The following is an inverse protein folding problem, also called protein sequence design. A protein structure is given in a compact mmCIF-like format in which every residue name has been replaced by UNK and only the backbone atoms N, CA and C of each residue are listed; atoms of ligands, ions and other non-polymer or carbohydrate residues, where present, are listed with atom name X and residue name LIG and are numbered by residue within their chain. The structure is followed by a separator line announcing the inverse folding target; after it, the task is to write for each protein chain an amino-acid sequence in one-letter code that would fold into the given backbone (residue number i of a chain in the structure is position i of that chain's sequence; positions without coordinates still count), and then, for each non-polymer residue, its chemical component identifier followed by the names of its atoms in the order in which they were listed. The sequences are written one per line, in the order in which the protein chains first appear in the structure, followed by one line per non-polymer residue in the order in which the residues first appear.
data_IF_046235653997
#
_entry.id   IF_046235653997
#
_cell.length_a   1.000
_cell.length_b   1.000
_cell.length_c   1.000
_cell.angle_alpha   90.00
_cell.angle_beta   90.00
_cell.angle_gamma   90.00
#
_symmetry.space_group_name_H-M   'P 1'
#
loop_
_entity.id
_entity.type
_entity.pdbx_description
1 polymer ?
#
# COMPACT_ATOMS: atom_id res chain seq x y z
N UNK A 1 26.43 -64.48 -10.04
CA UNK A 1 26.24 -63.77 -8.93
C UNK A 1 27.32 -62.52 -8.22
N UNK A 2 28.41 -62.03 -9.42
CA UNK A 2 29.05 -60.90 -8.38
C UNK A 2 28.81 -59.34 -8.35
N UNK A 3 27.84 -59.37 -9.65
CA UNK A 3 27.66 -57.88 -9.99
C UNK A 3 26.38 -57.23 -9.16
N UNK A 4 25.53 -58.61 -8.54
CA UNK A 4 24.27 -57.70 -7.01
C UNK A 4 24.88 -57.36 -5.82
N UNK A 5 26.30 -57.74 -5.71
CA UNK A 5 26.52 -57.34 -4.34
C UNK A 5 26.79 -56.36 -4.41
N UNK A 6 27.62 -55.46 -5.28
CA UNK A 6 28.11 -53.99 -5.45
C UNK A 6 27.28 -52.72 -5.64
N UNK A 7 25.73 -53.26 -5.98
CA UNK A 7 24.94 -52.78 -6.04
C UNK A 7 24.48 -52.09 -4.80
N UNK A 8 23.92 -52.85 -3.76
CA UNK A 8 23.90 -52.59 -2.32
C UNK A 8 24.80 -51.75 -1.29
N UNK A 9 26.19 -52.42 -1.78
CA UNK A 9 26.86 -51.36 -1.20
C UNK A 9 26.93 -49.91 -0.95
N UNK A 10 26.61 -49.31 -2.50
CA UNK A 10 26.41 -47.92 -3.24
C UNK A 10 24.83 -47.24 -2.65
N UNK A 11 24.27 -48.19 -1.93
CA UNK A 11 22.93 -47.65 -1.40
C UNK A 11 22.70 -47.53 -0.53
N UNK A 12 23.98 -47.34 0.58
CA UNK A 12 23.90 -47.26 1.94
C UNK A 12 25.10 -46.05 2.07
N UNK A 13 25.73 -45.59 1.41
CA UNK A 13 26.55 -43.92 1.27
C UNK A 13 25.50 -42.96 1.15
N UNK A 14 24.40 -42.85 1.14
CA UNK A 14 23.62 -41.64 0.41
C UNK A 14 22.66 -40.93 1.82
N UNK A 15 22.72 -41.57 2.81
CA UNK A 15 21.65 -41.41 3.76
C UNK A 15 22.46 -40.56 5.45
N UNK A 16 24.01 -39.80 4.62
CA UNK A 16 24.71 -38.82 5.40
C UNK A 16 23.93 -37.33 5.08
N UNK A 17 22.25 -36.74 4.94
CA UNK A 17 21.75 -35.51 4.95
C UNK A 17 22.83 -34.82 6.03
N UNK A 18 23.92 -34.17 6.28
CA UNK A 18 23.80 -33.06 7.62
C UNK A 18 22.68 -32.59 8.16
N UNK A 19 21.73 -32.94 9.09
CA UNK A 19 20.87 -32.32 9.98
C UNK A 19 21.50 -30.83 10.32
N UNK A 20 21.22 -29.64 8.73
CA UNK A 20 22.05 -28.78 9.59
C UNK A 20 20.41 -28.25 10.71
N UNK A 21 20.93 -28.52 11.96
CA UNK A 21 19.79 -27.79 13.02
C UNK A 21 19.76 -26.50 12.50
N UNK A 22 18.42 -26.36 12.64
CA UNK A 22 17.68 -24.80 12.38
C UNK A 22 17.81 -24.12 14.07
N UNK A 23 18.87 -23.44 13.89
CA UNK A 23 19.42 -22.70 15.17
C UNK A 23 18.36 -21.34 14.88
N UNK A 24 17.20 -22.30 15.91
CA UNK A 24 16.05 -21.21 16.23
C UNK A 24 17.03 -20.73 17.48
N UNK A 25 17.05 -19.14 17.19
CA UNK A 25 17.62 -18.41 17.75
C UNK A 25 16.88 -18.40 19.31
N UNK A 26 17.23 -18.77 20.57
CA UNK A 26 16.47 -18.88 21.57
C UNK A 26 16.37 -17.49 22.15
N UNK A 27 15.10 -16.83 22.18
CA UNK A 27 14.72 -15.79 22.49
C UNK A 27 14.72 -16.03 24.34
N UNK A 28 15.82 -15.03 24.87
CA UNK A 28 16.35 -15.39 26.35
C UNK A 28 14.40 -14.60 27.16
N UNK A 29 14.26 -16.04 27.74
CA UNK A 29 12.73 -15.54 28.21
C UNK A 29 13.34 -14.89 29.34
N UNK A 30 12.66 -13.54 29.43
CA UNK A 30 12.46 -12.70 30.47
C UNK A 30 11.31 -13.14 31.78
N UNK A 31 12.18 -13.57 32.77
CA UNK A 31 11.39 -13.65 34.28
C UNK A 31 10.93 -12.28 35.11
N UNK A 32 9.40 -12.26 34.95
CA UNK A 32 8.93 -10.88 34.86
C UNK A 32 9.00 -10.67 36.49
N UNK A 33 8.90 -11.80 37.46
CA UNK A 33 8.73 -11.56 38.59
C UNK A 33 9.96 -11.82 39.13
N UNK A 34 11.01 -11.44 38.99
CA UNK A 34 12.44 -11.63 39.14
C UNK A 34 13.75 -10.77 38.90
N UNK A 35 13.46 -9.21 38.34
CA UNK A 35 14.23 -8.73 37.80
C UNK A 35 15.29 -8.90 38.51
N UNK A 36 16.61 -8.56 37.27
CA UNK A 36 18.18 -8.77 37.26
C UNK A 36 18.85 -7.28 36.75
N UNK A 37 19.81 -7.14 37.44
CA UNK A 37 20.39 -6.44 37.29
C UNK A 37 21.80 -7.22 35.66
N UNK A 38 22.26 -6.29 34.72
CA UNK A 38 22.81 -6.24 33.90
C UNK A 38 23.76 -4.99 33.32
N UNK A 39 24.54 -5.31 32.56
CA UNK A 39 25.57 -4.27 32.19
C UNK A 39 25.06 -4.34 30.80
N UNK A 40 24.75 -3.86 30.01
CA UNK A 40 24.97 -3.25 28.79
C UNK A 40 25.82 -3.89 27.75
N UNK A 41 26.13 -5.07 27.03
CA UNK A 41 27.29 -4.73 26.37
C UNK A 41 27.40 -4.85 25.01
N UNK A 42 26.35 -4.17 24.62
CA UNK A 42 25.88 -4.17 23.16
C UNK A 42 24.24 -3.95 22.87
N UNK A 43 24.36 -2.94 21.88
CA UNK A 43 22.70 -2.76 21.53
C UNK A 43 22.91 -2.61 19.61
N UNK A 44 22.07 -4.28 19.42
CA UNK A 44 21.89 -4.31 17.71
C UNK A 44 20.82 -3.64 17.19
N UNK A 45 20.00 -2.67 16.36
CA UNK A 45 19.34 -2.04 15.56
C UNK A 45 19.06 -2.87 14.41
N UNK A 46 17.93 -3.41 14.59
CA UNK A 46 17.37 -3.75 13.28
C UNK A 46 16.00 -3.07 12.90
N UNK A 47 15.81 -2.91 11.49
CA UNK A 47 14.76 -2.51 10.85
C UNK A 47 14.56 -0.86 10.45
N UNK A 48 16.01 -0.16 10.66
CA UNK A 48 15.99 1.17 10.28
C UNK A 48 16.26 0.66 8.58
N UNK A 49 15.69 1.38 7.50
CA UNK A 49 15.77 1.94 6.67
C UNK A 49 16.31 3.83 6.24
N UNK A 50 15.72 4.20 6.60
CA UNK A 50 15.46 5.80 6.73
C UNK A 50 16.02 6.53 7.51
N UNK A 51 16.02 6.17 9.14
CA UNK A 51 16.37 6.90 9.55
C UNK A 51 18.53 6.35 9.88
N UNK A 52 19.23 6.97 10.60
CA UNK A 52 20.40 6.93 10.59
C UNK A 52 20.19 5.79 12.41
N UNK A 53 21.29 4.80 11.87
CA UNK A 53 21.25 3.88 13.79
C UNK A 53 21.60 4.68 14.69
N UNK A 54 22.48 5.88 14.73
CA UNK A 54 23.08 6.24 15.81
C UNK A 54 22.40 7.16 16.45
N UNK A 55 21.43 7.82 15.33
CA UNK A 55 20.30 8.47 15.76
C UNK A 55 19.13 8.22 16.73
N UNK A 56 19.03 6.53 16.38
CA UNK A 56 18.04 6.09 17.05
C UNK A 56 18.29 5.99 18.31
N UNK A 57 19.56 5.12 18.17
CA UNK A 57 20.18 4.80 20.15
C UNK A 57 20.56 5.58 20.68
N UNK A 58 20.80 7.27 20.50
CA UNK A 58 20.74 8.58 20.91
C UNK A 58 19.47 8.71 21.33
N UNK A 59 18.17 8.61 20.83
CA UNK A 59 17.03 8.46 21.29
C UNK A 59 16.21 7.38 22.15
N UNK A 60 17.16 6.45 22.32
CA UNK A 60 16.63 4.85 23.06
C UNK A 60 17.22 5.26 24.42
N UNK A 61 18.78 6.28 24.28
CA UNK A 61 19.45 6.25 25.33
C UNK A 61 20.15 5.09 26.08
N UNK A 62 20.15 3.84 25.63
CA UNK A 62 20.58 2.42 25.89
C UNK A 62 22.60 3.08 24.95
N UNK A 63 23.11 2.69 26.56
CA UNK A 63 24.60 2.85 26.11
C UNK A 63 25.45 1.82 26.72
N UNK A 64 26.50 1.25 25.67
CA UNK A 64 27.24 -0.16 26.43
C UNK A 64 28.07 0.69 27.78
N UNK A 65 28.20 -0.32 28.13
CA UNK A 65 28.99 -0.35 30.00
C UNK A 65 27.99 0.69 30.94
N UNK A 66 26.34 0.44 30.61
CA UNK A 66 25.29 1.05 31.64
C UNK A 66 24.83 -0.11 32.19
N UNK A 67 24.65 -0.03 33.44
CA UNK A 67 23.64 -0.48 34.27
C UNK A 67 22.03 -0.87 33.97
N UNK A 68 21.87 -2.21 33.86
CA UNK A 68 19.73 -1.68 33.64
C UNK A 68 19.33 -3.03 34.15
N UNK A 69 18.27 -2.58 34.88
CA UNK A 69 17.61 -4.12 35.44
C UNK A 69 16.84 -4.40 34.75
N UNK A 70 16.28 -5.68 34.14
CA UNK A 70 15.19 -6.30 33.50
C UNK A 70 14.59 -7.52 33.93
N UNK A 71 13.47 -6.90 33.94
CA UNK A 71 12.69 -6.59 33.76
C UNK A 71 12.61 -5.11 34.39
N UNK A 72 11.99 -3.55 33.74
CA UNK A 72 12.35 -2.75 34.34
C UNK A 72 11.48 -1.66 33.64
N UNK A 73 11.04 -0.47 34.02
CA UNK A 73 10.42 0.19 33.89
C UNK A 73 11.27 1.68 33.10
N UNK A 74 12.98 1.23 33.04
CA UNK A 74 13.69 2.19 32.30
C UNK A 74 13.44 1.76 30.97
N UNK A 75 13.28 -0.31 31.14
CA UNK A 75 13.18 -0.85 29.61
C UNK A 75 12.15 -0.07 29.01
N UNK A 76 11.03 0.04 29.85
CA UNK A 76 9.60 0.73 28.86
C UNK A 76 9.93 1.73 28.38
N UNK A 77 10.76 2.82 29.31
CA UNK A 77 10.96 3.84 28.67
C UNK A 77 11.40 4.39 27.39
N UNK A 78 12.55 3.68 27.46
CA UNK A 78 13.26 3.06 26.16
C UNK A 78 12.36 3.50 24.70
N UNK A 79 11.51 2.42 25.01
CA UNK A 79 10.35 1.88 23.72
C UNK A 79 9.26 3.45 23.89
N UNK A 80 8.98 4.07 24.77
CA UNK A 80 8.23 5.25 25.19
C UNK A 80 8.83 6.48 24.17
N UNK A 81 10.05 6.61 24.72
CA UNK A 81 10.96 7.99 24.02
C UNK A 81 10.91 7.78 22.82
N UNK A 82 11.05 6.45 21.94
CA UNK A 82 11.20 5.79 20.72
C UNK A 82 9.91 6.27 20.08
N UNK A 83 8.85 6.37 20.83
CA UNK A 83 7.12 6.09 20.32
C UNK A 83 6.89 7.49 20.21
N UNK A 84 7.32 8.42 21.39
CA UNK A 84 6.99 10.01 21.11
C UNK A 84 7.41 10.82 20.14
N UNK A 85 8.62 9.77 19.35
CA UNK A 85 9.34 10.73 17.98
C UNK A 85 8.35 10.87 16.52
N UNK A 86 7.17 10.03 16.81
CA UNK A 86 6.15 9.48 15.82
C UNK A 86 7.38 8.97 14.20
N UNK A 87 8.49 8.52 14.34
CA UNK A 87 8.97 7.91 13.50
C UNK A 87 8.65 6.44 13.08
N UNK A 88 8.01 5.77 14.14
CA UNK A 88 7.81 4.42 14.33
C UNK A 88 6.50 4.01 14.30
N UNK A 89 6.11 3.10 13.16
CA UNK A 89 5.12 2.35 13.14
C UNK A 89 5.03 1.11 13.96
N UNK A 90 6.33 0.29 14.55
CA UNK A 90 6.06 -0.67 15.99
C UNK A 90 7.74 -0.16 15.88
N UNK A 91 8.15 -0.29 17.73
CA UNK A 91 9.46 -0.66 18.57
C UNK A 91 9.05 -1.53 19.39
N UNK A 92 10.43 -2.42 19.19
CA UNK A 92 10.51 -3.61 20.22
C UNK A 92 11.63 -3.58 20.75
N UNK A 93 11.76 -3.87 22.41
CA UNK A 93 13.13 -4.33 22.80
C UNK A 93 13.30 -5.38 23.57
N UNK A 94 14.19 -6.02 23.37
CA UNK A 94 14.59 -7.48 23.42
C UNK A 94 15.69 -7.81 24.07
N UNK A 95 16.29 -9.05 24.95
CA UNK A 95 17.65 -9.31 24.86
C UNK A 95 17.80 -10.77 23.53
N UNK A 96 19.09 -10.05 23.04
CA UNK A 96 19.56 -11.04 21.95
C UNK A 96 20.36 -11.84 22.45
N UNK A 97 21.68 -11.42 23.48
CA UNK A 97 21.81 -12.70 24.10
C UNK A 97 22.75 -12.26 25.46
N UNK A 98 22.97 -13.43 26.47
CA UNK A 98 23.61 -12.66 27.48
C UNK A 98 24.85 -13.65 27.65
N UNK A 99 25.80 -13.18 28.34
CA UNK A 99 27.09 -13.71 29.01
C UNK A 99 26.88 -15.24 29.52
N UNK A 100 27.79 -15.46 29.92
CA UNK A 100 28.03 -16.81 29.90
C UNK A 100 28.05 -16.73 31.97
N UNK A 101 28.46 -15.62 32.06
CA UNK A 101 28.62 -15.13 33.56
C UNK A 101 27.48 -14.45 34.26
N UNK A 102 25.98 -14.36 33.01
CA UNK A 102 25.43 -13.88 33.41
C UNK A 102 25.45 -12.26 34.08
N UNK A 103 26.18 -11.50 33.79
CA UNK A 103 26.26 -10.56 34.19
C UNK A 103 25.96 -9.43 32.99
N UNK A 104 26.43 -9.37 31.90
CA UNK A 104 26.34 -8.69 30.67
C UNK A 104 25.59 -8.86 29.60
N UNK A 105 24.35 -8.31 29.26
CA UNK A 105 23.54 -8.46 28.44
C UNK A 105 23.38 -7.58 26.60
N UNK A 106 23.37 -8.47 25.77
CA UNK A 106 23.36 -7.67 24.67
C UNK A 106 21.89 -7.37 24.31
N UNK A 107 21.03 -6.58 23.58
CA UNK A 107 20.04 -5.75 23.58
C UNK A 107 19.99 -6.00 21.97
N UNK A 108 18.50 -6.19 21.48
CA UNK A 108 17.98 -5.82 20.36
C UNK A 108 16.85 -4.58 19.94
N UNK A 109 16.60 -3.98 19.51
CA UNK A 109 15.89 -2.61 19.10
C UNK A 109 15.34 -2.90 17.84
N UNK A 110 14.11 -3.83 17.90
CA UNK A 110 13.43 -3.59 16.38
C UNK A 110 12.36 -2.90 16.32
N UNK A 111 12.56 -2.11 15.29
CA UNK A 111 12.01 -1.27 14.46
C UNK A 111 10.98 -1.47 13.37
N UNK A 112 9.86 -0.66 13.21
CA UNK A 112 9.27 -0.76 11.81
C UNK A 112 9.39 0.94 11.53
N UNK A 113 10.17 1.84 10.87
CA UNK A 113 9.67 3.37 10.43
C UNK A 113 9.07 3.48 9.54
N UNK A 114 8.02 4.35 10.24
CA UNK A 114 7.35 5.47 9.36
C UNK A 114 7.59 6.47 7.86
N UNK A 115 8.25 6.23 6.91
CA UNK A 115 8.54 6.97 6.11
C UNK A 115 7.57 8.10 5.76
N UNK A 116 8.67 9.45 5.51
CA UNK A 116 8.22 10.56 5.15
C UNK A 116 8.26 11.36 3.92
N UNK A 117 7.31 11.73 3.14
CA UNK A 117 6.99 12.66 2.17
C UNK A 117 7.90 13.83 1.71
N UNK A 118 9.26 13.45 0.85
CA UNK A 118 9.99 14.59 0.62
C UNK A 118 9.21 15.34 -0.43
N UNK A 119 9.21 14.49 -1.57
CA UNK A 119 8.06 14.93 -2.76
C UNK A 119 7.66 13.97 -3.60
N UNK A 120 6.73 14.41 -4.01
CA UNK A 120 5.61 13.06 -5.09
C UNK A 120 5.82 14.05 -6.32
N UNK A 121 5.63 13.14 -7.19
CA UNK A 121 5.74 13.43 -8.93
C UNK A 121 5.05 12.28 -9.23
N UNK A 122 4.70 12.84 -10.75
CA UNK A 122 3.54 11.93 -11.57
C UNK A 122 4.10 11.68 -12.92
N UNK A 123 4.34 10.84 -13.50
CA UNK A 123 4.34 10.11 -14.96
C UNK A 123 3.09 9.45 -15.51
N UNK A 124 3.14 10.10 -16.45
CA UNK A 124 1.97 9.59 -17.62
C UNK A 124 1.03 10.66 -18.19
N UNK A 125 0.93 11.46 -16.86
CA UNK A 125 -0.25 12.37 -16.27
C UNK A 125 0.11 13.93 -17.58
N UNK A 126 -0.55 14.78 -18.02
CA UNK A 126 -0.71 15.97 -18.56
C UNK A 126 -0.75 16.85 -17.51
N UNK A 127 0.16 17.77 -17.73
CA UNK A 127 0.52 19.29 -16.79
C UNK A 127 -0.72 19.51 -15.92
N UNK A 128 -1.73 19.87 -16.82
CA UNK A 128 -2.96 20.67 -16.09
C UNK A 128 -3.78 19.73 -15.55
N UNK A 129 -3.65 17.87 -15.59
CA UNK A 129 -4.47 17.29 -14.77
C UNK A 129 -3.41 17.45 -13.73
N UNK A 130 -2.14 17.44 -13.56
CA UNK A 130 -1.29 16.92 -12.60
C UNK A 130 -1.63 18.17 -11.45
N UNK A 131 -2.20 19.42 -11.47
CA UNK A 131 -2.28 20.50 -11.13
C UNK A 131 -4.01 19.84 -10.36
N UNK A 132 -4.49 19.70 -10.75
CA UNK A 132 -6.41 19.22 -10.36
C UNK A 132 -5.79 18.06 -9.27
N UNK A 133 -4.78 16.82 -9.59
CA UNK A 133 -4.39 15.88 -8.63
C UNK A 133 -3.94 16.00 -7.55
N UNK A 134 -3.01 16.93 -7.74
CA UNK A 134 -2.01 17.48 -6.23
C UNK A 134 -2.95 17.91 -5.33
N UNK A 135 -4.07 18.90 -6.16
CA UNK A 135 -5.37 19.48 -4.72
C UNK A 135 -6.21 18.23 -4.79
N UNK A 136 -6.20 17.07 -5.00
CA UNK A 136 -7.09 16.08 -4.50
C UNK A 136 -6.39 15.08 -3.84
N UNK A 137 -4.72 15.04 -3.84
CA UNK A 137 -4.08 14.11 -2.86
C UNK A 137 -3.98 14.61 -2.13
N UNK A 138 -4.48 14.32 -0.82
CA UNK A 138 -3.90 14.73 0.93
C UNK A 138 -2.63 14.42 1.20
N UNK A 139 -1.67 14.49 0.19
CA UNK A 139 -0.31 13.68 0.54
C UNK A 139 0.19 15.62 0.82
N UNK A 140 1.49 15.94 1.92
CA UNK A 140 1.83 17.03 2.50
C UNK A 140 3.75 16.56 2.36
N UNK A 141 4.45 17.50 1.70
CA UNK A 141 5.78 17.51 2.63
C UNK A 141 5.47 17.20 4.18
N UNK A 142 6.72 16.10 4.38
CA UNK A 142 7.29 15.59 5.86
C UNK A 142 5.90 15.06 6.33
N UNK A 143 4.66 14.80 5.38
CA UNK A 143 3.62 13.93 5.91
C UNK A 143 4.28 12.45 5.90
N UNK A 144 4.04 11.60 6.90
CA UNK A 144 3.97 10.22 6.83
C UNK A 144 3.08 9.73 5.11
N UNK A 145 3.34 8.38 5.01
CA UNK A 145 3.29 7.59 3.76
C UNK A 145 3.15 6.09 3.94
N UNK A 146 2.26 5.81 4.55
CA UNK A 146 2.12 4.80 4.92
C UNK A 146 1.14 3.83 3.70
N UNK A 147 1.07 2.16 3.59
CA UNK A 147 0.70 1.95 2.62
C UNK A 147 -0.94 2.30 2.35
N UNK A 148 -1.45 2.44 3.12
CA UNK A 148 -2.86 3.09 3.60
C UNK A 148 -3.11 4.48 2.49
N UNK A 149 -2.40 5.51 2.66
CA UNK A 149 -2.12 6.57 2.25
C UNK A 149 -1.51 6.19 0.96
N UNK A 150 -0.59 5.24 0.35
CA UNK A 150 -0.38 5.24 -1.09
C UNK A 150 -2.02 4.45 -1.71
N UNK A 151 -2.82 3.78 -1.18
CA UNK A 151 -3.58 2.74 -1.82
C UNK A 151 -5.23 3.80 -1.85
N UNK A 152 -5.09 4.98 -0.96
CA UNK A 152 -6.53 5.92 -0.88
C UNK A 152 -5.87 6.86 -1.86
N UNK A 153 -4.53 7.36 -2.21
CA UNK A 153 -3.87 8.12 -3.59
C UNK A 153 -4.28 7.26 -5.22
N UNK A 154 -3.63 6.03 -5.16
CA UNK A 154 -4.07 5.31 -6.26
C UNK A 154 -5.70 5.42 -6.69
N UNK A 155 -6.32 4.94 -5.64
CA UNK A 155 -7.43 5.37 -5.74
C UNK A 155 -8.59 6.44 -6.20
N UNK A 156 -7.69 7.30 -5.69
CA UNK A 156 -8.29 9.09 -6.03
C UNK A 156 -8.35 9.12 -7.21
N UNK A 157 -6.81 9.28 -7.70
CA UNK A 157 -6.50 9.16 -9.34
C UNK A 157 -7.21 7.84 -10.07
N UNK A 158 -7.53 7.14 -9.87
CA UNK A 158 -8.02 5.94 -10.58
C UNK A 158 -9.55 6.72 -10.89
N UNK A 159 -10.19 7.39 -9.97
CA UNK A 159 -11.72 7.82 -9.05
C UNK A 159 -11.59 9.36 -10.63
N UNK A 160 -10.36 9.75 -10.58
CA UNK A 160 -10.67 11.03 -11.24
C UNK A 160 -10.42 10.71 -12.95
N UNK A 161 -9.34 9.88 -13.46
CA UNK A 161 -9.64 9.33 -14.87
C UNK A 161 -10.80 8.52 -14.57
N UNK A 162 -11.34 7.60 -13.95
CA UNK A 162 -12.78 7.34 -14.84
C UNK A 162 -14.08 8.66 -14.90
N UNK A 163 -14.33 9.47 -13.85
CA UNK A 163 -14.92 10.85 -14.45
C UNK A 163 -14.33 11.54 -15.91
N UNK A 164 -13.39 11.29 -16.14
CA UNK A 164 -12.83 12.21 -17.37
C UNK A 164 -13.28 10.44 -18.79
N UNK A 165 -13.56 9.61 -18.37
CA UNK A 165 -14.00 8.61 -19.15
C UNK A 165 -12.79 7.18 -19.18
N UNK A 166 -11.97 7.15 -18.80
CA UNK A 166 -10.72 6.37 -18.87
C UNK A 166 -10.85 5.14 -17.65
N UNK A 167 -11.82 3.96 -18.57
CA UNK A 167 -11.90 3.14 -16.99
C UNK A 167 -10.88 1.94 -17.11
N UNK A 168 -9.59 1.88 -17.94
CA UNK A 168 -8.70 0.77 -17.50
C UNK A 168 -7.18 1.58 -16.87
N UNK A 169 -7.55 2.64 -16.25
CA UNK A 169 -6.39 3.73 -15.98
C UNK A 169 -5.74 2.32 -14.78
N UNK A 170 -4.65 2.33 -15.00
CA UNK A 170 -3.50 1.81 -13.69
C UNK A 170 -2.65 2.84 -13.27
N UNK A 171 -2.43 2.64 -11.86
CA UNK A 171 -1.48 3.32 -11.21
C UNK A 171 -0.81 2.82 -10.17
N UNK A 172 0.86 2.85 -10.52
CA UNK A 172 1.65 2.29 -9.90
C UNK A 172 2.19 3.30 -8.82
N UNK A 173 2.46 2.80 -7.85
CA UNK A 173 2.88 3.95 -6.72
C UNK A 173 4.73 3.01 -6.45
N UNK A 174 5.50 4.41 -6.78
CA UNK A 174 7.04 3.70 -6.82
C UNK A 174 7.53 5.00 -5.19
N UNK A 175 8.07 4.08 -4.30
CA UNK A 175 8.64 4.86 -3.09
C UNK A 175 10.27 4.28 -3.38
N UNK A 176 10.57 5.47 -3.33
CA UNK A 176 12.50 5.72 -3.43
C UNK A 176 13.03 6.43 -2.11
N UNK A 177 14.03 6.19 -1.62
CA UNK A 177 14.53 6.58 -0.17
C UNK A 177 15.47 7.81 -1.13
N UNK A 178 14.98 9.25 -0.37
CA UNK A 178 15.96 10.12 -0.72
C UNK A 178 17.52 10.47 -0.30
N UNK A 179 17.81 10.74 -1.35
CA UNK A 179 19.49 11.01 -0.99
C UNK A 179 19.72 12.02 -0.34
N UNK A 180 18.89 12.92 -0.02
CA UNK A 180 19.26 14.36 0.33
C UNK A 180 18.73 14.55 1.68
N UNK A 181 17.25 14.16 1.76
CA UNK A 181 16.90 14.45 2.84
C UNK A 181 16.66 12.76 3.73
N UNK A 182 17.11 12.72 4.65
CA UNK A 182 17.39 11.88 5.71
C UNK A 182 15.97 11.69 5.87
N UNK A 183 16.01 10.09 6.55
CA UNK A 183 14.41 9.50 6.91
C UNK A 183 13.27 9.97 5.72
N UNK A 184 13.42 10.07 4.65
CA UNK A 184 12.28 10.62 3.39
C UNK A 184 12.05 9.78 2.67
N UNK A 185 11.48 9.84 1.94
CA UNK A 185 11.15 9.07 0.72
C UNK A 185 10.48 10.59 -0.54
N UNK A 186 10.94 9.68 -2.08
CA UNK A 186 10.57 10.54 -3.05
C UNK A 186 9.12 9.45 -3.29
N UNK A 187 7.86 9.59 -3.54
CA UNK A 187 6.99 9.13 -4.00
C UNK A 187 6.44 9.41 -5.56
N UNK A 188 6.81 8.39 -6.56
CA UNK A 188 5.85 8.74 -7.58
C UNK A 188 4.89 7.66 -7.97
N UNK A 189 4.30 8.12 -8.75
CA UNK A 189 2.74 7.65 -8.99
C UNK A 189 2.76 7.57 -10.28
N UNK A 190 2.61 6.18 -10.92
CA UNK A 190 3.48 5.98 -12.78
C UNK A 190 1.47 5.81 -13.11
N UNK A 191 0.86 6.55 -14.03
CA UNK A 191 -0.68 6.49 -14.69
C UNK A 191 -0.37 5.63 -15.99
N UNK A 192 -1.19 4.74 -16.13
CA UNK A 192 -1.00 4.37 -17.57
C UNK A 192 -2.49 4.65 -17.79
N UNK A 193 -3.18 5.49 -18.51
CA UNK A 193 -4.99 6.12 -18.65
C UNK A 193 -5.16 4.66 -18.98
N UNK A 194 -4.42 4.13 -20.14
CA UNK A 194 -5.27 3.49 -21.29
C UNK A 194 -6.18 4.70 -22.50
N UNK A 195 -7.25 3.83 -22.88
CA UNK A 195 -7.89 4.43 -23.85
C UNK A 195 -9.11 5.11 -23.18
N UNK A 196 -9.67 6.42 -24.07
CA UNK A 196 -11.17 6.21 -23.25
C UNK A 196 -12.14 5.50 -23.68
N UNK A 197 -13.02 4.80 -22.89
CA UNK A 197 -14.25 3.86 -23.12
C UNK A 197 -15.27 4.89 -24.45
N UNK A 198 -15.66 4.04 -25.25
CA UNK A 198 -16.33 5.09 -26.41
C UNK A 198 -17.80 4.41 -25.90
N UNK A 199 -18.90 5.01 -26.34
CA UNK A 199 -20.12 4.32 -26.26
C UNK A 199 -20.57 3.97 -28.34
N UNK A 200 -20.63 3.04 -28.40
CA UNK A 200 -20.56 2.02 -29.75
C UNK A 200 -22.14 2.15 -30.07
N UNK A 201 -22.63 1.47 -29.56
CA UNK A 201 -24.25 1.06 -29.24
C UNK A 201 -24.65 0.82 -28.17
N UNK A 202 -26.44 1.64 -28.49
CA UNK A 202 -27.28 1.74 -27.58
C UNK A 202 -28.54 1.12 -28.12
N UNK A 203 -29.58 0.29 -27.04
CA UNK A 203 -30.18 -0.41 -27.79
C UNK A 203 -30.88 -0.35 -26.58
N UNK A 204 -32.47 -0.30 -26.87
CA UNK A 204 -33.72 -0.49 -25.83
C UNK A 204 -34.33 -1.83 -26.00
N UNK A 205 -34.37 -2.47 -25.05
CA UNK A 205 -35.14 -3.75 -24.85
C UNK A 205 -36.82 -3.85 -24.20
N UNK A 206 -37.24 -4.31 -24.49
CA UNK A 206 -38.87 -3.74 -23.62
C UNK A 206 -39.38 -2.40 -23.81
N UNK A 207 -39.37 -1.39 -24.81
CA UNK A 207 -39.35 -0.51 -25.12
C UNK A 207 -40.24 -0.35 -26.19
N UNK A 208 -41.37 -1.54 -26.63
CA UNK A 208 -42.09 -1.19 -27.88
C UNK A 208 -42.85 -0.56 -27.76
N UNK A 209 -43.38 0.25 -26.72
CA UNK A 209 -44.71 1.22 -26.68
C UNK A 209 -44.45 2.55 -27.00
N UNK A 210 -43.00 2.97 -27.41
CA UNK A 210 -42.32 4.34 -27.46
C UNK A 210 -41.08 4.54 -28.32
N UNK A 211 -41.00 5.10 -29.48
CA UNK A 211 -40.53 5.04 -30.44
C UNK A 211 -39.03 5.22 -30.03
N UNK A 212 -38.30 4.26 -30.92
CA UNK A 212 -36.92 4.16 -30.28
C UNK A 212 -36.34 5.80 -30.31
N UNK A 213 -36.66 6.39 -31.65
CA UNK A 213 -35.72 7.69 -31.93
C UNK A 213 -36.37 8.92 -30.76
N UNK A 214 -37.46 9.06 -30.13
CA UNK A 214 -37.70 9.67 -29.16
C UNK A 214 -37.20 9.31 -27.59
N UNK A 215 -36.93 7.80 -27.77
CA UNK A 215 -36.01 7.86 -26.51
C UNK A 215 -34.54 7.58 -26.45
N UNK A 216 -33.69 7.86 -27.51
CA UNK A 216 -32.62 8.15 -28.50
C UNK A 216 -32.51 9.69 -28.21
N UNK A 217 -33.63 10.75 -28.22
CA UNK A 217 -33.25 11.94 -28.31
C UNK A 217 -33.71 12.57 -26.83
N UNK A 218 -34.32 11.92 -26.26
CA UNK A 218 -33.93 12.12 -24.70
C UNK A 218 -32.60 11.88 -23.49
N UNK A 219 -31.78 10.73 -24.50
CA UNK A 219 -30.54 10.97 -23.85
C UNK A 219 -29.30 12.20 -24.37
N UNK A 220 -29.53 12.87 -23.63
CA UNK A 220 -28.47 13.74 -24.57
C UNK A 220 -27.08 14.15 -24.55
N UNK A 221 -26.52 13.05 -23.78
CA UNK A 221 -25.20 13.38 -23.25
C UNK A 221 -24.44 11.57 -23.64
N UNK A 222 -25.18 10.62 -23.36
CA UNK A 222 -24.96 9.38 -23.98
C UNK A 222 -25.86 8.78 -25.23
N UNK A 223 -25.06 9.21 -26.29
CA UNK A 223 -25.39 8.84 -27.62
C UNK A 223 -24.42 7.87 -28.50
N UNK A 224 -24.80 7.27 -29.24
CA UNK A 224 -24.35 5.99 -29.67
C UNK A 224 -24.14 7.01 -31.28
N UNK A 225 -22.70 6.37 -31.72
CA UNK A 225 -22.32 6.75 -33.26
C UNK A 225 -23.39 6.52 -33.80
N UNK A 226 -24.47 7.28 -34.23
CA UNK A 226 -24.97 7.06 -35.82
C UNK A 226 -24.74 8.16 -36.39
N UNK A 227 -25.07 8.11 -37.58
CA UNK A 227 -24.51 8.76 -39.51
C UNK A 227 -24.19 10.45 -39.50
N UNK A 228 -24.93 10.41 -38.37
CA UNK A 228 -25.18 12.24 -38.59
C UNK A 228 -24.15 13.18 -37.54
N UNK A 229 -23.47 12.18 -36.81
CA UNK A 229 -22.55 12.44 -35.45
C UNK A 229 -20.95 12.22 -35.97
N UNK A 230 -20.60 12.30 -36.95
CA UNK A 230 -18.80 11.72 -37.18
C UNK A 230 -18.41 12.24 -36.44
N UNK A 231 -18.34 13.36 -35.58
CA UNK A 231 -17.56 14.03 -35.62
C UNK A 231 -17.82 14.22 -33.38
N UNK A 232 -18.11 13.40 -33.38
CA UNK A 232 -18.44 13.55 -31.92
C UNK A 232 -18.47 12.09 -31.01
N UNK A 233 -17.49 11.19 -31.31
CA UNK A 233 -17.55 10.25 -30.26
C UNK A 233 -17.63 10.53 -28.54
N UNK A 234 -18.78 10.41 -28.14
CA UNK A 234 -19.55 10.31 -26.77
C UNK A 234 -18.56 9.80 -25.92
N UNK A 235 -17.69 9.91 -24.95
CA UNK A 235 -17.00 9.16 -24.14
C UNK A 235 -18.05 8.65 -23.37
N UNK A 236 -18.14 7.67 -22.73
CA UNK A 236 -18.90 7.15 -21.82
C UNK A 236 -18.64 8.22 -20.58
N UNK A 237 -19.05 8.43 -19.73
CA UNK A 237 -19.14 9.21 -17.69
C UNK A 237 -20.32 8.98 -17.56
N UNK A 238 -20.21 8.04 -16.11
CA UNK A 238 -21.37 7.49 -15.42
C UNK A 238 -21.97 8.43 -14.67
N UNK A 239 -21.63 9.67 -14.62
CA UNK A 239 -22.87 10.65 -14.11
C UNK A 239 -24.15 11.25 -15.10
N UNK A 240 -23.08 11.31 -16.31
CA UNK A 240 -24.54 11.57 -17.42
C UNK A 240 -25.06 10.16 -17.84
N UNK A 241 -24.62 9.34 -17.74
CA UNK A 241 -25.83 8.18 -17.92
C UNK A 241 -26.29 7.55 -16.56
N UNK A 242 -26.33 8.48 -15.80
CA UNK A 242 -27.16 8.70 -14.51
C UNK A 242 -28.37 9.44 -14.93
N UNK A 243 -27.53 10.69 -15.62
CA UNK A 243 -28.86 11.72 -15.73
C UNK A 243 -29.63 11.31 -17.43
N UNK A 244 -28.90 10.55 -18.04
CA UNK A 244 -29.81 10.03 -18.94
C UNK A 244 -30.76 9.22 -18.85
N UNK A 245 -30.37 8.41 -17.81
CA UNK A 245 -31.74 7.11 -17.25
C UNK A 245 -32.72 7.84 -16.83
N UNK A 246 -32.44 9.31 -15.83
CA UNK A 246 -33.50 9.77 -15.53
C UNK A 246 -34.42 10.76 -16.36
N UNK A 247 -33.70 11.04 -17.94
CA UNK A 247 -34.69 11.41 -18.73
C UNK A 247 -35.32 10.81 -19.28
N UNK A 248 -34.76 9.62 -19.88
CA UNK A 248 -35.57 8.54 -20.25
C UNK A 248 -36.66 7.94 -19.73
N UNK A 249 -36.74 8.10 -18.25
CA UNK A 249 -37.61 7.66 -17.23
C UNK A 249 -38.75 8.72 -17.45
N UNK A 250 -38.35 10.34 -17.52
CA UNK A 250 -39.21 10.82 -17.77
C UNK A 250 -39.94 11.19 -19.34
N UNK A 251 -39.14 10.87 -20.21
CA UNK A 251 -39.95 10.57 -21.50
C UNK A 251 -41.03 9.75 -21.47
N UNK A 252 -41.09 8.32 -21.06
CA UNK A 252 -41.65 7.51 -20.85
C UNK A 252 -42.81 7.62 -19.93
N UNK A 253 -42.80 9.02 -18.81
CA UNK A 253 -43.75 9.13 -18.34
C UNK A 253 -44.63 10.57 -18.94
N UNK A 254 -44.08 11.08 -19.99
CA UNK A 254 -44.73 11.79 -20.46
C UNK A 254 -45.31 11.43 -21.89
N UNK A 255 -45.30 10.25 -22.19
CA UNK A 255 -45.82 9.39 -23.04
C UNK A 255 -46.79 8.45 -22.18
N UNK A 256 -47.19 8.43 -21.10
CA UNK A 256 -48.51 8.06 -20.18
C UNK A 256 -47.94 6.65 -19.07
N UNK A 257 -46.92 6.71 -19.63
CA UNK A 257 -46.40 5.19 -19.05
C UNK A 257 -45.76 5.43 -17.54
N UNK A 258 -46.28 5.97 -16.70
CA UNK A 258 -46.19 6.21 -15.19
C UNK A 258 -45.06 5.27 -14.31
N UNK A 259 -46.09 4.23 -14.72
CA UNK A 259 -44.86 2.45 -13.90
C UNK A 259 -43.46 2.10 -14.78
N UNK A 260 -42.86 3.44 -15.73
CA UNK A 260 -41.23 2.75 -16.42
C UNK A 260 -40.61 2.96 -15.24
N UNK A 261 -39.80 1.39 -15.56
CA UNK A 261 -38.68 1.54 -14.33
C UNK A 261 -37.42 1.06 -15.59
N UNK A 262 -36.02 1.27 -15.60
CA UNK A 262 -34.86 0.83 -15.68
C UNK A 262 -34.69 -0.25 -14.91
N UNK A 263 -34.72 -1.43 -15.45
CA UNK A 263 -34.18 -3.12 -14.81
C UNK A 263 -32.57 -3.19 -15.15
N UNK A 264 -32.22 -2.66 -16.04
CA UNK A 264 -30.70 -2.88 -16.05
C UNK A 264 -29.84 -1.92 -17.04
#
# INVERSE_FOLDING_TARGET
MRICRIIFLSLLLAISCPLWAQQSGSSVEVDYNNPKKYVVGGVRLEGNQYLSADQILQVASLQKGMEVTVPSEEMSNIVTRLWLQRYFEDVSVSIDSITPTRDTAFFKISIIERPRVSRWVFSGVKSGEEKELRERLNIRRGGEFSEYVAKTSSDIIKRYYKEKGFYNVKVDVNTKRDTVIQSAIRVQFAVDRGEKVKIQKITFKGADHVKESKLVRSMKKTRDKRLQNFFSSKKFQEKEYDNDKRSLIAAFNEAGYRAARIVK
#
